data_IF_096443661116
#
_entry.id   IF_096443661116
#
_cell.length_a   1.000
_cell.length_b   1.000
_cell.length_c   1.000
_cell.angle_alpha   90.00
_cell.angle_beta   90.00
_cell.angle_gamma   90.00
#
_symmetry.space_group_name_H-M   'P 1'
#
loop_
_entity.id
_entity.type
_entity.pdbx_description
1 polymer ?
#
# COMPACT_ATOMS: atom_id res chain seq x y z
N UNK A 1 52.69 5.73 7.31
CA UNK A 1 51.10 5.77 7.02
C UNK A 1 50.32 5.09 8.70
N UNK A 2 49.38 6.10 9.40
CA UNK A 2 49.24 6.40 10.37
C UNK A 2 47.86 5.54 10.67
N UNK A 3 48.03 4.47 11.51
CA UNK A 3 46.67 3.74 11.82
C UNK A 3 46.11 5.07 13.02
N UNK A 4 45.15 5.45 13.14
CA UNK A 4 44.35 6.11 13.98
C UNK A 4 43.77 4.70 14.74
N UNK A 5 44.29 3.81 16.11
CA UNK A 5 43.15 3.24 17.02
C UNK A 5 42.51 4.57 17.46
N UNK A 6 41.15 4.31 17.70
CA UNK A 6 39.89 5.35 17.67
C UNK A 6 39.88 4.64 19.19
N UNK A 7 39.96 5.38 20.18
CA UNK A 7 39.52 5.26 21.31
C UNK A 7 38.67 4.26 22.32
N UNK A 8 38.49 3.07 22.90
CA UNK A 8 37.30 2.06 23.11
C UNK A 8 36.03 2.91 24.22
N UNK A 9 36.38 4.45 24.53
CA UNK A 9 35.49 5.17 24.99
C UNK A 9 34.28 5.83 25.17
N UNK A 10 34.10 5.66 24.04
CA UNK A 10 32.19 6.60 23.24
C UNK A 10 31.70 5.35 22.75
N UNK A 11 31.08 4.04 23.25
CA UNK A 11 30.53 2.82 22.45
C UNK A 11 28.87 3.66 23.00
N UNK A 12 28.37 4.45 24.11
CA UNK A 12 27.79 4.11 24.51
C UNK A 12 26.61 5.75 23.13
N UNK A 13 27.41 6.49 23.23
CA UNK A 13 27.51 7.66 22.30
C UNK A 13 27.11 6.99 20.86
N UNK A 14 28.04 5.98 20.55
CA UNK A 14 27.93 5.34 19.05
C UNK A 14 26.43 4.82 18.80
N UNK A 15 26.46 3.86 20.28
CA UNK A 15 24.94 3.23 19.99
C UNK A 15 23.92 4.27 20.59
N UNK A 16 23.99 5.01 21.27
CA UNK A 16 22.85 6.03 21.76
C UNK A 16 22.42 6.88 20.07
N UNK A 17 23.70 7.05 18.95
CA UNK A 17 23.69 7.88 18.02
C UNK A 17 22.51 6.86 16.77
N UNK A 18 23.34 5.68 16.79
CA UNK A 18 22.97 4.19 16.02
C UNK A 18 21.32 4.24 16.35
N UNK A 19 20.98 3.97 17.87
CA UNK A 19 19.61 4.14 18.00
C UNK A 19 18.48 5.22 17.69
N UNK A 20 19.31 6.39 18.00
CA UNK A 20 18.62 7.58 17.05
C UNK A 20 18.49 7.60 16.07
N UNK A 21 19.62 7.20 14.72
CA UNK A 21 19.35 6.87 13.61
C UNK A 21 18.06 5.62 13.08
N UNK A 22 17.92 4.82 14.18
CA UNK A 22 17.49 3.72 13.61
C UNK A 22 15.96 4.09 14.49
N UNK A 23 15.68 4.88 15.29
CA UNK A 23 14.42 5.14 15.96
C UNK A 23 13.96 6.28 14.52
N UNK A 24 14.58 7.33 13.99
CA UNK A 24 14.53 8.38 12.90
C UNK A 24 13.93 7.55 11.82
N UNK A 25 14.58 6.74 11.26
CA UNK A 25 14.21 5.42 10.24
C UNK A 25 12.96 5.31 10.23
N UNK A 26 12.79 4.56 11.70
CA UNK A 26 11.16 3.84 11.81
C UNK A 26 10.33 4.91 11.54
N UNK A 27 10.47 6.10 12.25
CA UNK A 27 9.37 7.36 12.88
C UNK A 27 9.23 7.75 11.42
N UNK A 28 10.14 7.56 10.17
CA UNK A 28 9.80 8.77 8.77
C UNK A 28 9.53 6.95 7.66
N UNK A 29 9.53 6.20 7.88
CA UNK A 29 8.64 5.19 7.35
C UNK A 29 7.46 5.04 7.84
N UNK A 30 6.95 4.68 9.31
CA UNK A 30 5.99 5.30 9.65
C UNK A 30 5.17 6.18 9.01
N UNK A 31 5.23 7.40 8.78
CA UNK A 31 5.10 8.75 8.67
C UNK A 31 4.78 8.96 7.24
N UNK A 32 5.64 8.09 6.69
CA UNK A 32 5.35 7.95 5.12
C UNK A 32 4.22 6.82 4.76
N UNK A 33 3.97 5.89 5.62
CA UNK A 33 3.23 4.38 5.83
C UNK A 33 1.91 5.49 6.00
N UNK A 34 1.95 6.33 6.73
CA UNK A 34 0.46 6.93 7.69
C UNK A 34 0.03 7.98 6.38
N UNK A 35 1.02 8.57 5.71
CA UNK A 35 0.30 9.62 5.08
C UNK A 35 -0.66 8.97 3.56
N UNK A 36 -0.11 8.00 3.14
CA UNK A 36 -0.53 7.20 2.88
C UNK A 36 -1.59 6.24 2.87
N UNK A 37 -2.05 6.31 3.80
CA UNK A 37 -3.03 5.75 4.83
C UNK A 37 -4.57 7.10 4.71
N UNK A 38 -3.72 7.98 4.98
CA UNK A 38 -5.08 9.21 5.04
C UNK A 38 -5.51 9.18 3.55
N UNK A 39 -4.71 9.45 3.14
CA UNK A 39 -5.07 9.82 1.51
C UNK A 39 -5.66 8.71 0.69
N UNK A 40 -5.46 7.50 1.28
CA UNK A 40 -6.42 6.39 0.58
C UNK A 40 -7.43 6.32 1.30
N UNK A 41 -7.77 6.79 2.23
CA UNK A 41 -9.25 6.94 3.50
C UNK A 41 -9.84 7.82 2.72
N UNK A 42 -9.30 9.15 2.48
CA UNK A 42 -10.43 10.16 2.22
C UNK A 42 -10.23 9.58 0.33
N UNK A 43 -9.85 9.13 -0.05
CA UNK A 43 -10.06 8.68 -1.90
C UNK A 43 -11.21 7.77 -1.55
N UNK A 44 -10.88 6.65 -0.96
CA UNK A 44 -12.07 5.72 -0.78
C UNK A 44 -13.43 5.82 -0.17
N UNK A 45 -13.63 7.06 0.53
CA UNK A 45 -14.58 7.80 0.93
C UNK A 45 -15.42 9.15 -0.21
N UNK A 46 -14.18 9.21 -1.31
CA UNK A 46 -15.08 10.36 -1.92
C UNK A 46 -15.87 9.53 -3.12
N UNK A 47 -15.32 8.37 -3.07
CA UNK A 47 -15.38 7.25 -4.58
C UNK A 47 -17.21 6.60 -4.10
N UNK A 48 -16.86 6.32 -2.77
CA UNK A 48 -18.20 5.91 -1.91
C UNK A 48 -19.45 7.27 -2.27
N UNK A 49 -18.72 8.74 -1.89
CA UNK A 49 -19.97 9.43 -1.80
C UNK A 49 -20.31 9.84 -3.44
N UNK A 50 -19.72 9.66 -4.61
CA UNK A 50 -19.40 9.72 -5.86
C UNK A 50 -20.88 8.61 -6.06
N UNK A 51 -20.69 7.23 -5.48
CA UNK A 51 -21.26 5.86 -6.38
C UNK A 51 -22.60 5.93 -5.89
N UNK A 52 -22.71 6.52 -4.53
CA UNK A 52 -24.02 6.72 -4.15
C UNK A 52 -25.22 7.42 -4.89
N UNK A 53 -24.84 7.96 -6.35
CA UNK A 53 -26.02 8.88 -6.87
C UNK A 53 -26.29 8.28 -7.99
N UNK A 54 -27.38 8.16 -7.97
CA UNK A 54 -28.62 7.15 -8.27
C UNK A 54 -28.51 7.15 -10.22
N UNK A 55 -27.97 8.56 -10.17
CA UNK A 55 -28.12 9.21 -11.61
C UNK A 55 -26.43 8.43 -12.53
N UNK A 56 -25.27 8.01 -12.02
CA UNK A 56 -24.16 7.60 -11.94
C UNK A 56 -24.45 6.35 -12.11
N UNK A 57 -24.68 5.61 -10.95
CA UNK A 57 -25.49 4.25 -11.02
C UNK A 57 -25.98 3.69 -12.52
N UNK A 58 -27.10 4.45 -12.85
CA UNK A 58 -28.16 4.11 -14.04
C UNK A 58 -27.10 4.11 -15.12
N UNK A 59 -26.37 5.22 -15.30
CA UNK A 59 -25.38 5.47 -16.53
C UNK A 59 -24.71 4.43 -16.20
N UNK A 60 -23.64 3.79 -15.42
CA UNK A 60 -22.73 2.77 -15.20
C UNK A 60 -23.57 1.68 -15.98
N UNK A 61 -25.12 1.55 -15.32
CA UNK A 61 -25.73 0.40 -15.79
C UNK A 61 -26.15 0.38 -17.56
N UNK A 62 -26.35 1.40 -17.79
CA UNK A 62 -25.92 1.52 -19.31
C UNK A 62 -24.75 0.88 -20.47
N UNK A 63 -24.07 1.01 -19.51
CA UNK A 63 -22.80 0.30 -20.10
C UNK A 63 -22.28 -0.85 -19.62
N UNK A 64 -23.09 -1.62 -19.17
CA UNK A 64 -23.22 -3.26 -18.33
C UNK A 64 -21.81 -3.30 -17.45
N UNK A 65 -22.27 -2.05 -16.33
CA UNK A 65 -20.78 -1.96 -15.70
C UNK A 65 -21.76 -1.82 -14.47
N UNK A 66 -21.21 -2.39 -13.41
CA UNK A 66 -22.02 -1.93 -11.67
C UNK A 66 -21.02 -1.39 -11.17
N UNK A 67 -21.18 -0.64 -10.33
CA UNK A 67 -20.51 0.81 -9.60
C UNK A 67 -20.39 -0.61 -7.95
N UNK A 68 -19.03 -0.64 -7.60
CA UNK A 68 -19.25 -1.02 -6.32
C UNK A 68 -18.63 -0.17 -5.33
N UNK A 69 -18.88 0.27 -4.64
CA UNK A 69 -18.30 1.34 -3.36
C UNK A 69 -17.73 0.09 -2.44
N UNK A 70 -16.57 -0.13 -2.64
CA UNK A 70 -16.11 -1.25 -1.90
C UNK A 70 -14.95 -0.47 -1.21
N UNK A 71 -14.98 -0.44 0.21
CA UNK A 71 -13.52 -0.09 1.37
C UNK A 71 -12.41 -0.79 0.90
N UNK A 72 -11.37 -0.06 1.25
CA UNK A 72 -9.47 -0.79 0.60
C UNK A 72 -9.63 -2.09 1.25
N UNK A 73 -10.35 -2.37 2.39
CA UNK A 73 -10.08 -4.11 2.48
C UNK A 73 -10.47 -5.01 1.99
N UNK A 74 -12.31 -4.61 1.46
CA UNK A 74 -12.29 -5.96 0.38
C UNK A 74 -11.93 -5.33 -0.18
N UNK A 75 -11.31 -5.31 -0.90
CA UNK A 75 -10.54 -4.93 -2.78
C UNK A 75 -9.50 -6.13 -2.16
N UNK A 76 -8.91 -5.81 -1.26
CA UNK A 76 -7.40 -6.48 -1.01
C UNK A 76 -7.62 -7.90 -0.79
N UNK A 77 -8.95 -8.27 -0.26
CA UNK A 77 -9.96 -9.18 -0.27
C UNK A 77 -10.21 -10.34 -1.21
N UNK A 78 -10.40 -9.50 -2.12
CA UNK A 78 -10.75 -9.93 -3.79
C UNK A 78 -9.80 -9.96 -3.97
N UNK A 79 -8.60 -9.58 -4.82
CA UNK A 79 -7.61 -9.32 -4.93
C UNK A 79 -6.66 -10.61 -4.39
N UNK A 80 -6.80 -11.26 -3.12
CA UNK A 80 -6.29 -12.68 -2.67
C UNK A 80 -7.21 -13.50 -3.29
N UNK A 81 -8.09 -13.58 -3.41
CA UNK A 81 -9.32 -14.76 -3.90
C UNK A 81 -9.04 -14.45 -5.39
N UNK A 82 -9.02 -13.71 -5.84
CA UNK A 82 -9.45 -13.27 -7.75
C UNK A 82 -7.95 -13.50 -8.24
N UNK A 83 -6.46 -13.27 -7.50
CA UNK A 83 -5.19 -13.77 -8.05
C UNK A 83 -5.01 -15.14 -8.35
N UNK A 84 -5.20 -16.43 -7.53
CA UNK A 84 -5.15 -17.78 -7.63
C UNK A 84 -5.99 -18.26 -8.61
N UNK A 85 -6.90 -17.44 -9.02
CA UNK A 85 -7.69 -18.23 -9.53
C UNK A 85 -7.70 -17.99 -11.44
N UNK A 86 -7.52 -16.75 -11.70
CA UNK A 86 -7.01 -16.16 -12.45
C UNK A 86 -5.45 -16.65 -13.21
N UNK A 87 -4.46 -17.11 -12.04
CA UNK A 87 -3.06 -17.47 -12.63
C UNK A 87 -3.40 -18.85 -12.90
N UNK A 88 -4.66 -19.53 -12.42
CA UNK A 88 -4.74 -21.10 -13.14
C UNK A 88 -5.72 -21.22 -14.09
N UNK A 89 -6.46 -19.64 -14.23
CA UNK A 89 -7.37 -19.98 -15.96
C UNK A 89 -5.96 -19.74 -17.11
N UNK A 90 -4.58 -18.80 -16.61
CA UNK A 90 -4.16 -18.25 -17.55
C UNK A 90 -2.99 -19.94 -18.05
N UNK A 91 -2.48 -20.57 -16.92
CA UNK A 91 -2.38 -21.90 -17.39
C UNK A 91 -2.97 -22.70 -18.19
N UNK A 92 -4.01 -22.48 -17.77
CA UNK A 92 -5.45 -23.64 -18.64
C UNK A 92 -5.66 -23.42 -19.79
N UNK A 93 -5.51 -21.89 -20.06
CA UNK A 93 -5.91 -20.95 -21.49
C UNK A 93 -4.49 -21.12 -22.50
N UNK A 94 -2.62 -21.60 -21.72
CA UNK A 94 -1.84 -21.46 -22.68
C UNK A 94 -1.52 -19.92 -23.13
N UNK A 95 -2.48 -19.27 -22.32
CA UNK A 95 -2.25 -17.52 -22.70
C UNK A 95 -1.02 -16.69 -22.44
N UNK A 96 0.09 -16.62 -23.42
CA UNK A 96 0.98 -15.56 -23.16
C UNK A 96 1.20 -14.17 -23.00
N UNK A 97 1.84 -13.69 -22.44
CA UNK A 97 2.40 -12.33 -22.23
C UNK A 97 2.61 -11.79 -24.31
N UNK A 98 1.72 -10.73 -24.75
CA UNK A 98 2.22 -10.16 -25.76
C UNK A 98 3.81 -9.66 -25.70
#
# INVERSE_FOLDING_TARGET
>A
MGKQSAPVQNWKAILSIARCQQTSSDILTALEQSCGAIVLDRLSQEIRTAFADPALQQRAIGIGTRLTGSMPEPVAERLARETPRWAAMVRISGATPE
#
